data_IF_031576267857
#
_entry.id   IF_031576267857
#
_cell.length_a   1.000
_cell.length_b   1.000
_cell.length_c   1.000
_cell.angle_alpha   90.00
_cell.angle_beta   90.00
_cell.angle_gamma   90.00
#
_symmetry.space_group_name_H-M   'P 1'
#
loop_
_entity.id
_entity.type
_entity.pdbx_description
1 polymer ?
#
# COMPACT_ATOMS: atom_id res chain seq x y z
N UNK A 1 12.87 -1.85 5.63
CA UNK A 1 12.85 -0.66 5.42
C UNK A 1 11.96 -0.57 4.12
N UNK A 2 10.24 -0.51 4.45
CA UNK A 2 9.12 -0.32 3.87
C UNK A 2 9.17 1.29 4.21
N UNK A 3 7.83 0.59 5.26
CA UNK A 3 7.41 1.30 6.38
C UNK A 3 8.65 2.02 7.62
N UNK A 4 9.52 1.66 7.42
CA UNK A 4 10.94 2.30 7.71
C UNK A 4 12.03 3.59 7.10
N UNK A 5 11.24 3.10 6.38
CA UNK A 5 12.80 3.84 4.94
C UNK A 5 13.06 5.30 5.27
N UNK A 6 12.02 6.07 5.81
CA UNK A 6 12.50 7.20 6.47
C UNK A 6 13.11 7.85 7.25
N UNK A 7 12.91 6.89 8.04
CA UNK A 7 13.32 6.23 9.72
C UNK A 7 14.93 6.09 9.42
N UNK A 8 15.44 5.00 8.55
CA UNK A 8 16.67 4.20 8.42
C UNK A 8 17.29 5.33 7.67
N UNK A 9 16.64 6.21 6.83
CA UNK A 9 17.56 7.31 5.96
C UNK A 9 17.83 7.93 6.86
N UNK A 10 17.44 8.77 7.59
CA UNK A 10 17.27 9.80 9.01
C UNK A 10 18.52 9.40 9.81
N UNK A 11 18.95 8.01 10.09
CA UNK A 11 19.72 7.42 11.11
C UNK A 11 21.46 7.68 10.89
N UNK A 12 21.51 7.62 9.45
CA UNK A 12 22.54 7.44 8.43
C UNK A 12 23.36 8.88 8.50
N UNK A 13 24.57 8.88 8.76
CA UNK A 13 25.61 10.14 8.97
C UNK A 13 25.64 10.84 7.21
N UNK A 14 25.41 11.99 7.34
CA UNK A 14 25.59 12.69 6.43
C UNK A 14 24.44 12.63 5.71
N UNK A 15 23.12 12.18 5.91
CA UNK A 15 21.68 12.49 5.52
C UNK A 15 21.16 13.59 6.06
N UNK A 16 20.94 14.85 5.15
CA UNK A 16 20.15 15.72 5.70
C UNK A 16 18.96 15.54 5.98
N UNK A 17 18.24 15.75 6.82
CA UNK A 17 16.85 15.41 7.61
C UNK A 17 15.90 15.68 6.45
N UNK A 18 15.76 17.09 6.15
CA UNK A 18 14.92 17.87 5.36
C UNK A 18 14.96 17.44 3.55
N UNK A 19 16.24 16.35 3.71
CA UNK A 19 15.68 15.86 2.38
C UNK A 19 15.00 14.41 2.27
N UNK A 20 14.48 13.88 3.26
CA UNK A 20 13.69 12.75 3.17
C UNK A 20 11.80 13.62 3.57
N UNK A 21 11.27 12.43 2.69
CA UNK A 21 10.04 12.32 2.66
C UNK A 21 9.17 12.71 4.16
N UNK A 22 7.91 13.42 4.45
CA UNK A 22 7.39 12.68 5.73
C UNK A 22 6.77 11.57 5.19
N UNK A 23 6.44 10.88 6.57
CA UNK A 23 6.13 9.02 6.00
C UNK A 23 4.55 8.77 7.28
N UNK A 24 3.77 8.50 6.44
CA UNK A 24 2.43 8.44 7.12
C UNK A 24 1.71 6.97 6.48
N UNK A 25 1.22 6.34 7.27
CA UNK A 25 0.42 4.95 7.14
C UNK A 25 -0.95 4.86 6.46
N UNK A 26 -1.41 3.93 5.62
CA UNK A 26 -2.38 3.95 5.02
C UNK A 26 -2.88 2.81 5.03
N UNK A 27 -3.67 1.87 6.19
CA UNK A 27 -4.05 0.53 6.22
C UNK A 27 -5.37 0.18 5.51
N UNK A 28 -5.25 -1.07 4.99
CA UNK A 28 -6.32 -1.63 3.94
C UNK A 28 -6.65 -3.52 4.37
N UNK A 29 -8.29 -2.93 4.89
CA UNK A 29 -8.33 -4.04 5.64
C UNK A 29 -9.06 -4.83 4.66
N UNK A 30 -9.05 -6.18 4.48
CA UNK A 30 -9.53 -7.25 3.36
C UNK A 30 -10.33 -8.30 4.31
N UNK A 31 -11.80 -8.50 3.43
CA UNK A 31 -12.40 -9.31 3.98
C UNK A 31 -12.85 -10.37 2.42
N UNK A 32 -12.93 -11.99 3.18
CA UNK A 32 -12.89 -13.22 2.40
C UNK A 32 -14.34 -13.22 2.17
N UNK A 33 -14.54 -14.08 1.13
CA UNK A 33 -16.06 -13.90 1.00
C UNK A 33 -16.24 -15.41 1.40
N UNK A 34 -17.16 -16.28 2.13
CA UNK A 34 -17.54 -17.58 2.68
C UNK A 34 -18.37 -18.31 1.63
N UNK A 35 -17.62 -18.98 0.96
CA UNK A 35 -17.91 -20.06 -0.14
C UNK A 35 -17.37 -19.58 -1.58
N UNK A 36 -17.85 -19.92 -2.24
CA UNK A 36 -17.58 -20.05 -3.83
C UNK A 36 -17.61 -18.63 -3.89
N UNK A 37 -16.28 -18.43 -4.95
CA UNK A 37 -16.26 -16.85 -5.76
C UNK A 37 -17.69 -16.58 -6.30
N UNK A 38 -18.53 -15.36 -6.95
CA UNK A 38 -19.28 -15.39 -7.95
C UNK A 38 -18.40 -15.07 -9.28
N UNK A 39 -17.01 -14.70 -9.20
CA UNK A 39 -15.91 -14.35 -10.44
C UNK A 39 -15.76 -15.34 -10.37
N UNK A 40 -14.66 -15.10 -12.01
CA UNK A 40 -13.66 -15.48 -12.69
C UNK A 40 -12.28 -14.56 -12.97
N UNK A 41 -12.78 -13.54 -12.52
CA UNK A 41 -11.41 -12.35 -12.97
C UNK A 41 -11.79 -11.60 -11.92
N UNK A 42 -10.94 -10.87 -11.60
CA UNK A 42 -10.57 -9.37 -10.73
C UNK A 42 -11.69 -8.34 -11.05
N UNK A 43 -12.31 -7.97 -10.32
CA UNK A 43 -13.06 -6.97 -11.09
C UNK A 43 -12.72 -5.39 -10.14
N UNK A 44 -12.79 -4.26 -10.87
CA UNK A 44 -12.46 -3.11 -10.16
C UNK A 44 -13.48 -2.26 -10.60
N UNK A 45 -14.07 -1.51 -9.75
CA UNK A 45 -14.91 -0.57 -9.87
C UNK A 45 -14.10 0.76 -10.63
N UNK A 46 -14.97 1.52 -11.21
CA UNK A 46 -14.65 2.68 -11.63
C UNK A 46 -14.34 3.58 -10.65
N UNK A 47 -13.03 4.29 -10.68
CA UNK A 47 -12.72 5.15 -9.31
C UNK A 47 -13.85 6.37 -9.36
N UNK A 48 -14.59 6.67 -8.19
CA UNK A 48 -15.68 7.73 -8.42
C UNK A 48 -14.67 8.75 -7.27
N UNK A 49 -14.74 9.71 -7.08
CA UNK A 49 -14.13 11.10 -6.04
C UNK A 49 -14.95 10.16 -4.84
N UNK A 50 -15.80 9.92 -4.44
CA UNK A 50 -16.44 9.80 -2.88
C UNK A 50 -16.36 8.05 -3.20
N UNK A 51 -15.95 7.47 -3.78
CA UNK A 51 -15.92 6.00 -3.59
C UNK A 51 -14.71 5.17 -2.76
N UNK A 52 -14.91 4.08 -2.06
CA UNK A 52 -14.07 3.68 -1.77
C UNK A 52 -13.25 2.87 -2.80
N UNK A 53 -13.71 2.23 -4.20
CA UNK A 53 -13.05 1.48 -4.66
C UNK A 53 -12.20 -0.05 -4.51
N UNK A 54 -13.96 -0.30 -3.46
CA UNK A 54 -13.94 -2.04 -3.16
C UNK A 54 -13.65 -3.11 -4.67
N UNK A 55 -11.94 -3.75 -4.42
CA UNK A 55 -11.79 -4.34 -5.41
C UNK A 55 -12.57 -5.79 -5.67
N UNK A 56 -12.97 -6.77 -6.19
CA UNK A 56 -12.83 -8.27 -6.15
C UNK A 56 -11.79 -8.55 -6.61
N UNK A 57 -10.74 -9.45 -5.44
CA UNK A 57 -9.36 -10.15 -5.99
C UNK A 57 -9.44 -11.59 -5.91
N UNK A 58 -9.07 -12.67 -6.37
CA UNK A 58 -9.31 -13.86 -6.82
C UNK A 58 -7.68 -14.53 -5.85
N UNK A 59 -7.16 -15.01 -4.99
CA UNK A 59 -6.58 -16.15 -4.81
C UNK A 59 -6.16 -17.03 -5.67
N UNK A 60 -4.89 -17.75 -5.74
CA UNK A 60 -4.31 -18.88 -6.59
C UNK A 60 -5.29 -20.01 -6.35
N UNK A 61 -5.83 -19.91 -5.09
CA UNK A 61 -6.94 -21.34 -4.87
C UNK A 61 -8.33 -20.79 -5.41
N UNK A 62 -8.67 -19.64 -6.17
CA UNK A 62 -9.91 -19.10 -6.90
C UNK A 62 -10.82 -18.56 -4.96
N UNK A 63 -10.26 -17.97 -4.31
CA UNK A 63 -10.71 -17.40 -2.87
C UNK A 63 -11.03 -16.29 -3.17
N UNK A 64 -12.34 -15.61 -3.33
CA UNK A 64 -12.36 -14.43 -3.17
C UNK A 64 -12.13 -13.49 -2.57
N UNK A 65 -11.92 -12.49 -2.63
CA UNK A 65 -11.19 -11.55 -1.38
C UNK A 65 -11.91 -9.62 -1.67
N UNK A 66 -12.41 -9.16 -1.01
CA UNK A 66 -13.14 -7.84 -1.05
C UNK A 66 -12.16 -6.74 -0.06
N UNK A 67 -11.48 -5.68 -1.34
CA UNK A 67 -10.88 -5.07 -0.64
C UNK A 67 -9.56 -4.25 -1.34
N UNK A 68 -8.85 -3.40 -1.20
CA UNK A 68 -9.12 -2.90 0.02
C UNK A 68 -9.35 -1.24 0.36
N UNK A 69 -10.17 -1.40 1.76
CA UNK A 69 -10.04 0.25 1.88
C UNK A 69 -9.48 0.79 2.53
N UNK A 70 -9.34 2.46 2.52
CA UNK A 70 -8.02 2.93 3.13
C UNK A 70 -8.55 3.30 4.48
N UNK A 71 -7.94 2.88 5.38
CA UNK A 71 -8.06 3.75 7.05
C UNK A 71 -6.57 4.34 7.15
N UNK A 72 -6.56 5.94 7.48
CA UNK A 72 -5.52 6.60 8.05
C UNK A 72 -4.69 6.45 9.26
N UNK A 73 -3.91 5.20 9.75
CA UNK A 73 -3.17 4.85 10.69
C UNK A 73 -2.22 5.71 11.10
N UNK A 74 -1.67 5.64 12.83
CA UNK A 74 -0.54 6.04 13.03
C UNK A 74 -0.03 5.05 13.89
N UNK A 75 1.13 4.75 13.62
CA UNK A 75 2.37 3.71 14.98
C UNK A 75 1.93 3.76 16.37
N UNK A 76 1.47 3.14 16.60
CA UNK A 76 1.57 3.23 18.59
C UNK A 76 2.97 3.48 19.33
N UNK A 77 2.97 3.78 20.31
CA UNK A 77 4.12 4.33 21.35
C UNK A 77 5.18 3.94 20.88
N UNK A 78 5.74 2.01 20.54
CA UNK A 78 6.66 1.78 20.62
C UNK A 78 7.29 1.75 18.61
N UNK A 79 6.20 2.30 18.13
CA UNK A 79 6.47 2.38 16.95
C UNK A 79 6.12 1.00 16.08
N UNK A 80 5.21 0.40 16.55
CA UNK A 80 4.24 -0.87 15.84
C UNK A 80 3.26 -0.22 15.54
N UNK A 81 2.80 -0.60 14.04
CA UNK A 81 1.32 -1.02 13.24
C UNK A 81 0.59 -1.59 13.19
N UNK A 82 -0.64 -1.33 13.59
CA UNK A 82 -1.54 -2.56 13.77
C UNK A 82 -1.94 -2.82 12.75
N UNK A 83 -2.57 -4.43 12.33
CA UNK A 83 -2.71 -5.32 11.38
C UNK A 83 -3.69 -5.95 11.83
N UNK A 84 -4.30 -5.66 12.93
CA UNK A 84 -5.57 -6.37 13.23
C UNK A 84 -6.97 -5.80 12.55
N UNK A 85 -7.51 -6.78 11.64
CA UNK A 85 -8.69 -6.34 11.13
C UNK A 85 -9.90 -6.01 11.79
N UNK A 86 -10.79 -4.73 11.18
CA UNK A 86 -11.74 -4.27 12.27
C UNK A 86 -12.91 -5.17 11.70
N UNK A 87 -13.65 -6.01 12.58
CA UNK A 87 -14.67 -6.48 11.67
C UNK A 87 -16.07 -5.44 11.48
N UNK A 88 -16.15 -4.02 12.24
CA UNK A 88 -17.52 -3.60 11.95
C UNK A 88 -17.48 -2.10 10.81
N UNK A 89 -15.75 -2.80 10.44
CA UNK A 89 -15.75 -2.39 8.39
C UNK A 89 -16.20 -3.18 7.41
N UNK A 90 -16.73 -4.19 7.96
CA UNK A 90 -17.41 -5.42 7.09
C UNK A 90 -18.62 -4.50 6.46
N UNK A 91 -19.12 -3.91 6.96
CA UNK A 91 -20.60 -3.05 6.70
C UNK A 91 -20.44 -1.98 5.31
N UNK A 92 -19.47 -1.26 5.47
CA UNK A 92 -18.79 -0.56 4.19
C UNK A 92 -18.62 -1.44 2.96
N UNK A 93 -18.42 -2.20 3.42
CA UNK A 93 -17.77 -3.06 2.03
C UNK A 93 -19.39 -3.78 0.84
N UNK A 94 -20.34 -3.92 2.10
CA UNK A 94 -21.74 -4.55 1.41
C UNK A 94 -22.23 -3.69 0.62
N UNK A 95 -22.06 -2.51 1.39
CA UNK A 95 -22.48 -1.41 -0.10
C UNK A 95 -21.70 -1.15 -1.50
N UNK A 96 -20.78 -1.14 -1.21
CA UNK A 96 -19.45 -0.71 -2.05
C UNK A 96 -19.96 -2.13 -3.01
N UNK A 97 -19.47 -2.96 -2.72
CA UNK A 97 -19.51 -4.27 -3.13
C UNK A 97 -20.96 -4.43 -3.98
N UNK A 98 -22.04 -4.01 -3.53
CA UNK A 98 -23.86 -4.43 -3.81
C UNK A 98 -24.01 -3.26 -5.52
N UNK A 99 -22.80 -2.65 -5.81
CA UNK A 99 -23.02 -1.83 -6.68
C UNK A 99 -22.59 -2.48 -8.05
N UNK A 100 -21.98 -3.53 -8.15
CA UNK A 100 -21.33 -4.78 -8.85
C UNK A 100 -21.74 -5.95 -8.68
N UNK A 101 -22.14 -6.08 -7.93
CA UNK A 101 -22.59 -7.06 -7.24
C UNK A 101 -24.26 -7.56 -5.94
N UNK A 102 -25.09 -7.38 -6.95
CA UNK A 102 -26.24 -7.30 -6.08
C UNK A 102 -26.36 -8.14 -5.00
N UNK A 103 -26.54 -9.68 -5.72
CA UNK A 103 -26.83 -10.39 -4.89
C UNK A 103 -25.67 -10.98 -3.93
N UNK A 104 -24.76 -10.13 -3.23
CA UNK A 104 -23.50 -10.40 -1.84
C UNK A 104 -24.83 -10.62 -0.96
N UNK A 105 -24.69 -11.81 -0.37
CA UNK A 105 -25.52 -12.63 0.96
C UNK A 105 -24.87 -11.44 2.36
N UNK A 106 -26.12 -11.30 2.96
CA UNK A 106 -25.59 -10.61 4.28
C UNK A 106 -25.11 -11.88 5.21
N UNK A 107 -23.64 -11.30 6.24
CA UNK A 107 -22.77 -11.91 6.62
C UNK A 107 -21.81 -13.31 5.87
N UNK A 108 -21.74 -12.60 5.06
CA UNK A 108 -21.09 -13.86 3.95
C UNK A 108 -19.28 -13.35 3.69
N UNK A 109 -19.05 -11.95 4.35
CA UNK A 109 -17.75 -11.27 4.39
C UNK A 109 -17.21 -11.86 5.91
N UNK A 110 -15.86 -12.44 5.74
CA UNK A 110 -15.00 -12.27 7.23
C UNK A 110 -13.84 -11.67 6.95
N UNK A 111 -13.29 -11.20 8.18
CA UNK A 111 -12.10 -10.64 8.44
C UNK A 111 -11.23 -11.12 7.57
N UNK A 112 -10.33 -10.81 6.99
CA UNK A 112 -9.21 -11.84 6.65
C UNK A 112 -7.77 -11.59 6.94
N UNK A 113 -7.19 -10.43 6.23
CA UNK A 113 -6.07 -9.37 6.26
C UNK A 113 -6.09 -8.03 6.04
N UNK A 114 -5.20 -7.84 6.67
CA UNK A 114 -4.76 -6.36 6.46
C UNK A 114 -3.36 -5.68 6.28
N UNK A 115 -3.09 -5.24 5.18
CA UNK A 115 -1.97 -4.64 4.69
C UNK A 115 -1.85 -2.96 5.03
N UNK A 116 -0.75 -2.41 5.64
CA UNK A 116 0.25 -1.21 5.32
C UNK A 116 0.59 -0.58 4.34
N UNK A 117 0.38 0.49 3.51
CA UNK A 117 1.02 1.11 2.89
C UNK A 117 2.01 2.53 3.33
N UNK A 118 3.62 2.54 2.76
CA UNK A 118 4.04 3.16 3.46
C UNK A 118 3.60 4.59 2.59
N UNK A 119 3.28 5.42 2.92
CA UNK A 119 2.89 6.58 2.24
C UNK A 119 3.90 7.64 2.46
N UNK A 120 4.01 8.78 1.72
CA UNK A 120 5.11 10.01 1.01
C UNK A 120 3.80 11.21 1.21
N UNK A 121 2.63 11.23 1.60
CA UNK A 121 1.30 11.98 1.52
C UNK A 121 0.50 12.34 2.51
N UNK A 122 0.14 12.47 2.91
CA UNK A 122 -0.69 13.21 4.08
C UNK A 122 -2.74 12.84 3.42
N UNK A 123 -3.31 12.74 4.53
CA UNK A 123 -4.48 12.23 4.62
C UNK A 123 -5.31 12.95 3.76
N UNK A 124 -5.82 13.29 2.53
CA UNK A 124 -6.39 14.79 1.56
C UNK A 124 -5.35 15.02 0.75
N UNK A 125 -4.51 14.74 0.93
CA UNK A 125 -3.34 15.08 -0.22
C UNK A 125 -3.14 14.15 -1.93
N UNK A 126 -2.76 14.58 -2.64
CA UNK A 126 -3.08 14.32 -4.16
C UNK A 126 -1.92 12.75 -3.75
N UNK A 127 -2.20 11.74 -4.35
CA UNK A 127 -1.12 10.87 -4.36
C UNK A 127 0.02 10.91 -5.01
N UNK A 128 1.21 10.75 -4.37
CA UNK A 128 2.68 11.46 -4.22
C UNK A 128 3.10 9.85 -5.44
N UNK A 129 4.11 9.88 -6.50
CA UNK A 129 4.66 8.91 -7.41
C UNK A 129 5.88 8.51 -6.14
N UNK A 130 6.15 7.31 -6.51
CA UNK A 130 7.47 7.18 -5.88
C UNK A 130 8.64 7.58 -5.97
N UNK A 131 9.51 7.80 -4.93
CA UNK A 131 10.77 8.23 -4.85
C UNK A 131 11.84 8.07 -4.70
N UNK A 132 12.70 7.63 -6.09
CA UNK A 132 13.79 7.23 -5.54
C UNK A 132 14.92 8.37 -5.46
N UNK A 133 15.77 8.07 -4.29
CA UNK A 133 16.71 8.98 -4.25
C UNK A 133 18.22 8.69 -4.66
N UNK A 134 18.98 9.39 -4.69
CA UNK A 134 20.32 8.55 -5.20
C UNK A 134 21.54 9.46 -4.96
N UNK A 135 22.38 9.64 -5.41
CA UNK A 135 24.06 10.19 -5.18
C UNK A 135 23.40 11.71 -5.67
N UNK A 136 22.75 12.25 -6.53
CA UNK A 136 22.30 13.04 -7.24
C UNK A 136 22.08 14.48 -6.16
N UNK A 137 20.96 13.60 -5.44
CA UNK A 137 19.51 14.04 -4.31
C UNK A 137 20.19 14.48 -3.05
N UNK A 138 21.41 13.17 -2.48
CA UNK A 138 22.00 13.26 -1.19
C UNK A 138 23.45 13.75 -1.06
N UNK A 139 23.82 13.46 -2.56
CA UNK A 139 25.66 13.73 -2.49
C UNK A 139 26.36 12.52 -1.73
N UNK A 140 25.64 11.75 -0.97
CA UNK A 140 26.21 10.09 -0.71
C UNK A 140 26.36 9.36 -1.45
N UNK A 141 27.54 9.00 -2.10
CA UNK A 141 27.83 7.84 -3.32
C UNK A 141 28.08 6.42 -2.30
N UNK A 142 26.85 5.48 -2.99
CA UNK A 142 26.68 3.88 -3.01
C UNK A 142 25.91 3.68 -2.29
N UNK A 143 24.81 5.28 -1.78
CA UNK A 143 23.27 4.97 -1.36
C UNK A 143 22.31 5.12 -2.19
N UNK A 144 21.14 4.58 -2.35
CA UNK A 144 19.93 5.15 -2.50
C UNK A 144 18.56 4.35 -1.89
N UNK A 145 17.91 5.21 -1.81
CA UNK A 145 16.71 5.12 -0.81
C UNK A 145 15.27 5.43 -1.59
N UNK A 146 14.40 4.22 -1.28
CA UNK A 146 13.18 4.37 -2.30
C UNK A 146 12.56 4.17 -1.09
N UNK A 147 11.58 5.82 -1.26
CA UNK A 147 10.37 6.25 -0.25
C UNK A 147 8.99 5.86 -1.72
N UNK A 148 8.21 5.82 -0.29
CA UNK A 148 6.86 5.38 -1.04
C UNK A 148 6.42 4.74 -1.77
N UNK A 149 7.35 3.27 -1.91
CA UNK A 149 6.54 2.15 -2.34
C UNK A 149 5.68 1.46 -2.02
N UNK A 150 4.42 2.07 -2.18
CA UNK A 150 3.23 1.66 -2.32
C UNK A 150 2.71 0.75 -3.25
N UNK A 151 1.53 0.43 -4.01
CA UNK A 151 1.22 -0.09 -5.09
C UNK A 151 1.36 1.26 -6.38
N UNK A 152 1.78 0.40 -7.37
CA UNK A 152 1.86 -0.54 -7.77
C UNK A 152 3.58 -1.38 -7.61
N UNK A 153 3.83 -1.34 -6.49
CA UNK A 153 5.30 -1.68 -6.17
C UNK A 153 5.37 -3.16 -5.96
N UNK A 154 4.91 -3.83 -5.84
CA UNK A 154 5.35 -5.57 -6.80
C UNK A 154 5.32 -5.67 -7.65
N UNK A 155 4.22 -5.16 -8.71
CA UNK A 155 4.58 -5.04 -10.00
C UNK A 155 5.54 -4.45 -10.61
N UNK A 156 6.14 -3.10 -10.04
CA UNK A 156 7.06 -2.87 -10.28
C UNK A 156 8.39 -2.87 -9.99
N UNK A 157 8.60 -4.26 -9.02
CA UNK A 157 10.17 -4.43 -8.34
C UNK A 157 10.78 -4.59 -9.06
N UNK A 158 11.26 -5.25 -10.21
CA UNK A 158 12.22 -5.32 -11.00
C UNK A 158 12.69 -4.86 -11.91
N UNK A 159 11.66 -3.63 -12.17
CA UNK A 159 11.85 -2.68 -12.81
C UNK A 159 13.09 -1.77 -11.82
N UNK A 160 12.07 -1.40 -10.58
CA UNK A 160 12.95 -0.57 -9.50
C UNK A 160 14.57 -0.93 -8.90
N UNK A 161 14.46 -2.27 -9.10
CA UNK A 161 16.14 -3.44 -8.55
C UNK A 161 16.55 -2.89 -9.62
N UNK A 162 16.62 -2.96 -11.30
CA UNK A 162 17.44 -2.43 -12.61
C UNK A 162 17.68 -1.18 -12.57
N UNK A 163 16.91 -0.35 -11.92
CA UNK A 163 16.74 1.34 -12.02
C UNK A 163 18.01 1.55 -10.49
N UNK A 164 18.00 0.84 -9.75
CA UNK A 164 18.91 1.12 -8.36
C UNK A 164 20.16 0.09 -9.10
N UNK A 165 20.43 -0.50 -9.53
CA UNK A 165 21.30 -1.32 -10.23
C UNK A 165 22.38 -0.35 -10.66
N UNK A 166 21.50 -0.17 -11.89
CA UNK A 166 22.47 0.97 -12.93
C UNK A 166 22.92 2.70 -12.21
N UNK A 167 21.65 2.83 -11.53
CA UNK A 167 22.67 4.04 -10.78
C UNK A 167 23.58 3.56 -10.05
N UNK A 168 23.43 2.65 -9.14
CA UNK A 168 24.86 1.96 -8.28
C UNK A 168 26.01 2.04 -9.01
N UNK A 169 25.97 0.96 -10.43
CA UNK A 169 27.14 0.96 -11.21
C UNK A 169 27.72 2.60 -12.00
N UNK A 170 26.75 3.49 -12.34
CA UNK A 170 27.05 4.68 -12.83
C UNK A 170 27.97 5.08 -11.86
N UNK A 171 27.64 5.01 -10.42
CA UNK A 171 28.57 5.64 -9.42
C UNK A 171 29.64 4.79 -9.02
N UNK A 172 30.20 3.77 -9.64
CA UNK A 172 31.95 3.53 -9.65
C UNK A 172 33.00 3.70 -10.80
N UNK A 173 32.20 4.31 -12.10
CA UNK A 173 33.12 5.41 -12.79
C UNK A 173 33.44 6.35 -12.17
#
# INVERSE_FOLDING_TARGET
>A
AGHGAPRVARSLVGVEPSSLPQQHFAKGNYYSLRGRSPFSCLVYPVPEEAGLGVHATLDLGGQCRFGPDVEWVSPGANGELDYQVDHSRADIFYDEVRRYWPGLPDGSLVPDYAGVRPKIQAAGEPSKDFVVQTKKHHGIAGLVNLFGIESPGLTASLALASLVRDVLDMGNE
#
